data_IF_798051199202
#
_entry.id   IF_798051199202
#
_cell.length_a   1.000
_cell.length_b   1.000
_cell.length_c   1.000
_cell.angle_alpha   90.00
_cell.angle_beta   90.00
_cell.angle_gamma   90.00
#
_symmetry.space_group_name_H-M   'P 1'
#
loop_
_entity.id
_entity.type
_entity.pdbx_description
1 polymer ?
#
# COMPACT_ATOMS: atom_id res chain seq x y z
N UNK A 1 5.03 -29.27 -19.17
CA UNK A 1 4.01 -28.70 -18.65
C UNK A 1 4.35 -27.84 -17.74
N UNK A 2 4.73 -26.06 -17.70
CA UNK A 2 5.77 -25.91 -17.05
C UNK A 2 4.76 -25.32 -15.44
N UNK A 3 4.21 -25.67 -14.56
CA UNK A 3 3.66 -24.98 -13.30
C UNK A 3 4.60 -24.30 -12.98
N UNK A 4 4.33 -23.44 -13.35
CA UNK A 4 4.22 -21.77 -12.67
C UNK A 4 3.88 -22.00 -10.91
N UNK A 5 4.27 -22.15 -10.07
CA UNK A 5 3.49 -22.31 -8.58
C UNK A 5 3.66 -20.29 -9.00
N UNK A 6 1.84 -20.05 -8.81
CA UNK A 6 1.90 -18.76 -7.87
C UNK A 6 2.51 -19.24 -6.93
N UNK A 7 3.23 -18.47 -6.59
CA UNK A 7 3.61 -17.77 -5.27
C UNK A 7 2.05 -16.82 -4.53
N UNK A 8 1.11 -17.40 -4.30
CA UNK A 8 0.45 -16.94 -3.77
C UNK A 8 0.77 -15.60 -3.22
N UNK A 9 0.71 -14.40 -2.98
CA UNK A 9 1.58 -13.62 -2.38
C UNK A 9 0.01 -13.29 -1.58
N UNK A 10 0.05 -13.31 -0.09
CA UNK A 10 -0.73 -13.24 0.95
C UNK A 10 -1.18 -11.50 0.64
N UNK A 11 -2.24 -11.13 -0.44
CA UNK A 11 -3.01 -9.67 0.40
C UNK A 11 -3.56 -9.58 1.18
N UNK A 12 -4.17 -8.13 1.52
CA UNK A 12 -4.82 -7.97 2.93
C UNK A 12 -6.07 -7.15 1.90
N UNK A 13 -6.70 -6.70 2.56
CA UNK A 13 -7.91 -5.82 2.24
C UNK A 13 -7.81 -4.60 1.44
N UNK A 14 -8.54 -4.32 0.71
CA UNK A 14 -7.97 -2.69 -0.03
C UNK A 14 -7.89 -1.50 0.77
N UNK A 15 -7.02 -1.16 0.06
CA UNK A 15 -6.44 -0.01 1.30
C UNK A 15 -6.33 1.31 0.90
N UNK A 16 -6.63 2.13 0.87
CA UNK A 16 -6.99 3.60 0.28
C UNK A 16 -6.30 4.72 1.77
N UNK A 17 -5.20 5.62 1.05
CA UNK A 17 -4.85 6.93 1.58
C UNK A 17 -5.90 8.01 1.54
N UNK A 18 -5.58 8.71 2.66
CA UNK A 18 -6.54 10.05 2.51
C UNK A 18 -6.10 11.11 1.77
N UNK A 19 -6.25 12.05 1.40
CA UNK A 19 -6.17 13.20 0.40
C UNK A 19 -4.60 13.40 0.87
N UNK A 20 -3.28 13.34 0.15
CA UNK A 20 -2.32 13.75 0.41
C UNK A 20 -2.18 15.11 -0.47
N UNK A 21 -1.84 16.37 0.10
CA UNK A 21 -1.33 17.54 -0.76
C UNK A 21 -0.10 17.70 -1.22
N UNK A 22 0.15 18.26 -2.26
CA UNK A 22 1.69 18.61 -2.70
C UNK A 22 1.76 20.13 -3.52
N UNK A 23 3.03 20.65 -3.93
CA UNK A 23 3.20 21.84 -4.18
C UNK A 23 3.28 20.78 -5.84
N UNK A 24 3.29 19.89 -5.82
CA UNK A 24 3.89 19.32 -7.32
C UNK A 24 3.06 17.88 -7.37
N UNK A 25 2.86 17.32 -8.36
CA UNK A 25 2.48 15.98 -8.26
C UNK A 25 3.09 15.21 -7.90
N UNK A 26 4.43 14.92 -8.09
CA UNK A 26 5.32 13.91 -7.65
C UNK A 26 5.12 13.96 -6.15
N UNK A 27 5.20 15.06 -5.37
CA UNK A 27 5.21 15.40 -4.01
C UNK A 27 3.73 14.87 -3.21
N UNK A 28 2.65 15.17 -4.23
CA UNK A 28 1.32 14.56 -3.79
C UNK A 28 1.40 13.38 -3.89
N UNK A 29 2.08 12.43 -4.52
CA UNK A 29 2.02 10.92 -5.27
C UNK A 29 2.86 10.39 -4.30
N UNK A 30 3.95 11.58 -3.58
CA UNK A 30 4.71 10.72 -2.59
C UNK A 30 4.57 10.48 -1.48
N UNK A 31 3.50 11.57 -0.47
CA UNK A 31 2.90 11.72 0.27
C UNK A 31 1.73 10.87 0.31
N UNK A 32 0.81 10.90 -0.78
CA UNK A 32 -0.31 9.65 -0.90
C UNK A 32 0.09 8.26 -0.21
N UNK A 33 1.19 7.59 -1.34
CA UNK A 33 1.75 6.43 -1.03
C UNK A 33 2.62 6.37 0.29
N UNK A 34 2.83 7.26 0.82
CA UNK A 34 3.85 7.16 2.28
C UNK A 34 2.46 7.04 3.43
N UNK A 35 1.29 7.37 3.55
CA UNK A 35 0.25 7.10 4.10
C UNK A 35 -0.34 6.21 3.39
N UNK A 36 -0.20 5.59 2.46
CA UNK A 36 -1.27 4.06 2.11
C UNK A 36 -0.12 3.19 2.89
N UNK A 37 1.43 3.11 3.00
CA UNK A 37 1.95 2.54 3.76
C UNK A 37 1.55 2.55 5.33
N UNK A 38 1.73 3.50 5.57
CA UNK A 38 1.89 3.68 7.11
C UNK A 38 -0.09 2.73 7.82
N UNK A 39 -0.81 3.34 6.85
CA UNK A 39 -2.13 2.45 6.87
C UNK A 39 -2.31 0.71 6.50
N UNK A 40 -1.19 0.52 5.58
CA UNK A 40 -1.27 -0.73 5.16
C UNK A 40 0.07 -1.19 6.29
N UNK A 41 0.63 -1.24 6.67
CA UNK A 41 1.77 -1.53 7.60
C UNK A 41 0.82 -2.18 9.18
N UNK A 42 -0.17 -1.01 9.18
CA UNK A 42 -1.86 -1.33 10.55
C UNK A 42 -2.48 -3.01 10.19
N UNK A 43 -1.88 -3.30 8.88
CA UNK A 43 -3.05 -5.08 8.93
C UNK A 43 -1.39 -5.95 9.46
N UNK A 44 -0.36 -5.53 9.68
CA UNK A 44 0.83 -6.50 9.91
C UNK A 44 2.34 -6.05 8.97
N UNK A 45 3.32 -6.60 9.86
CA UNK A 45 4.66 -6.26 9.09
C UNK A 45 4.70 -7.09 7.86
N UNK A 46 5.07 -6.25 7.01
CA UNK A 46 5.19 -6.42 5.20
C UNK A 46 3.93 -5.96 4.79
N UNK A 47 3.13 -5.76 4.95
CA UNK A 47 2.03 -5.26 4.26
C UNK A 47 2.27 -3.59 3.91
N UNK A 48 3.29 -3.15 4.33
CA UNK A 48 3.42 -1.09 3.91
C UNK A 48 3.84 -1.02 3.16
N UNK A 49 4.48 -1.91 2.49
CA UNK A 49 5.55 -1.84 1.11
C UNK A 49 4.80 -1.98 -0.03
N UNK A 50 4.67 -0.58 -0.16
CA UNK A 50 3.65 -0.46 -1.73
C UNK A 50 4.04 -0.86 -3.31
N UNK A 51 5.38 -1.41 -3.20
CA UNK A 51 6.07 -1.88 -4.71
C UNK A 51 5.45 -3.12 -4.22
N UNK A 52 4.95 -4.04 -3.25
CA UNK A 52 4.72 -5.53 -3.09
C UNK A 52 2.87 -5.43 -3.71
N UNK A 53 2.46 -4.25 -3.26
CA UNK A 53 0.81 -4.20 -3.55
C UNK A 53 0.85 -4.62 -4.82
N UNK A 54 -0.94 -5.18 -5.11
CA UNK A 54 -1.35 -5.61 -6.31
C UNK A 54 -2.62 -4.07 -6.35
N UNK A 55 -2.69 -4.20 -7.88
CA UNK A 55 -3.98 -3.28 -8.65
C UNK A 55 -3.61 -1.34 -7.71
N UNK A 56 -2.41 -1.45 -7.58
CA UNK A 56 -1.65 -0.26 -7.21
C UNK A 56 -2.17 0.79 -8.19
N UNK A 57 -3.30 2.05 -7.61
CA UNK A 57 -3.73 3.32 -8.14
C UNK A 57 -3.37 4.45 -7.97
N UNK A 58 -2.88 5.47 -8.13
CA UNK A 58 -2.67 6.86 -8.03
C UNK A 58 -3.19 7.86 -8.46
N UNK A 59 -4.29 8.78 -8.16
CA UNK A 59 -5.16 9.58 -8.96
C UNK A 59 -4.89 10.89 -7.88
N UNK A 60 -4.69 12.02 -8.81
CA UNK A 60 -4.32 13.08 -8.46
C UNK A 60 -5.35 13.97 -9.18
N UNK A 61 -5.51 15.21 -8.53
CA UNK A 61 -6.68 16.32 -9.06
C UNK A 61 -5.54 17.80 -8.46
N UNK A 62 -6.17 18.60 -9.11
CA UNK A 62 -5.87 20.59 -8.75
C UNK A 62 -6.86 20.36 -7.45
N UNK A 63 -6.14 20.95 -6.33
CA UNK A 63 -6.13 21.53 -4.76
C UNK A 63 -6.02 23.06 -5.00
N UNK A 64 -6.81 23.33 -3.92
CA UNK A 64 -7.05 24.76 -3.44
C UNK A 64 -4.73 25.58 -3.49
N UNK A 65 -5.10 27.02 -4.05
CA UNK A 65 -4.12 27.60 -3.84
C UNK A 65 -2.59 27.34 -4.86
N UNK A 66 -3.10 26.27 -6.20
CA UNK A 66 -2.40 25.54 -6.75
C UNK A 66 -1.35 24.73 -6.58
N UNK A 67 -1.96 23.85 -5.48
CA UNK A 67 -1.67 22.27 -4.81
C UNK A 67 -2.05 21.42 -5.50
N UNK A 68 -1.42 20.25 -5.51
CA UNK A 68 -1.77 19.09 -6.18
C UNK A 68 -2.33 18.32 -5.27
N UNK A 69 -3.59 17.46 -4.99
CA UNK A 69 -4.24 16.55 -3.95
C UNK A 69 -4.19 15.04 -5.01
N UNK A 70 -3.24 14.11 -4.32
CA UNK A 70 -3.43 12.52 -4.73
C UNK A 70 -4.12 11.73 -3.65
N UNK A 71 -4.57 10.70 -4.02
CA UNK A 71 -4.45 9.26 -2.95
C UNK A 71 -4.01 8.30 -4.23
N UNK A 72 -3.30 7.33 -2.71
CA UNK A 72 -3.29 6.09 -3.44
C UNK A 72 -4.25 4.87 -3.33
N UNK A 73 -4.46 4.06 -3.89
CA UNK A 73 -5.22 2.74 -3.08
C UNK A 73 -4.67 1.41 -4.01
N UNK A 74 -4.47 0.39 -3.10
CA UNK A 74 -3.75 -1.15 -3.81
C UNK A 74 -4.22 -1.77 -2.81
N UNK A 75 -4.32 -3.09 -3.00
CA UNK A 75 -3.78 -4.36 -2.14
C UNK A 75 -2.59 -4.44 -1.34
N UNK A 76 -2.51 -4.01 -0.13
CA UNK A 76 -1.03 -4.70 -0.03
C UNK A 76 -1.21 -6.09 0.50
N UNK A 77 0.05 -6.75 -0.35
CA UNK A 77 0.32 -7.74 -0.02
C UNK A 77 1.80 -8.18 0.78
N UNK A 78 2.33 -8.93 1.02
CA UNK A 78 3.11 -9.74 1.50
C UNK A 78 4.12 -10.04 0.33
N UNK A 79 5.34 -9.74 0.63
CA UNK A 79 6.38 -10.86 -0.55
C UNK A 79 5.93 -12.15 -0.50
N UNK A 80 6.97 -12.39 -1.76
CA UNK A 80 6.37 -14.24 -2.20
C UNK A 80 7.15 -14.85 -0.78
N UNK A 81 6.53 -16.10 -0.35
CA UNK A 81 6.93 -16.96 0.70
C UNK A 81 7.03 -16.32 1.99
N UNK A 82 6.53 -15.16 2.32
CA UNK A 82 5.77 -14.81 3.82
C UNK A 82 4.65 -14.87 4.01
N UNK A 83 3.93 -15.34 5.13
CA UNK A 83 3.07 -16.00 5.94
C UNK A 83 2.20 -14.40 6.82
N UNK A 84 1.25 -14.36 6.97
CA UNK A 84 1.07 -12.80 7.79
C UNK A 84 1.26 -13.42 8.54
N UNK A 85 1.69 -12.03 9.73
CA UNK A 85 1.82 -12.67 11.42
C UNK A 85 0.52 -12.54 11.73
N UNK A 86 0.37 -13.95 12.59
CA UNK A 86 -0.85 -14.32 13.12
C UNK A 86 -1.31 -13.76 14.41
N UNK A 87 -0.50 -12.86 14.70
CA UNK A 87 -0.27 -11.99 16.05
C UNK A 87 -0.44 -12.87 17.37
N UNK A 88 -0.30 -14.48 17.60
CA UNK A 88 -0.57 -15.22 18.62
C UNK A 88 1.07 -14.91 19.30
N UNK A 89 1.22 -13.91 20.15
CA UNK A 89 1.59 -14.12 21.03
C UNK A 89 1.72 -15.62 21.77
N UNK A 90 2.76 -16.49 21.53
CA UNK A 90 2.80 -17.40 22.13
C UNK A 90 3.41 -17.10 23.79
N UNK A 91 2.11 -16.52 24.84
CA UNK A 91 2.39 -16.42 25.90
C UNK A 91 3.17 -17.84 26.62
N UNK A 92 4.11 -17.72 26.72
CA UNK A 92 4.76 -18.98 27.55
C UNK A 92 5.45 -18.57 28.96
#
# INVERSE_FOLDING_TARGET
>A
MTTSAFAEKFCGPDTQSGEASGKTETEATDAATAWWSSRAGSLGKGYEFWDEAKDKNVSCHPGPFGTVKCKASGKPCLREGLLPDDGKRQDL
#
